data_IF_373850673861
#
_entry.id   IF_373850673861
#
_cell.length_a   1.000
_cell.length_b   1.000
_cell.length_c   1.000
_cell.angle_alpha   90.00
_cell.angle_beta   90.00
_cell.angle_gamma   90.00
#
_symmetry.space_group_name_H-M   'P 1'
#
loop_
_entity.id
_entity.type
_entity.pdbx_description
1 polymer ?
#
# COMPACT_ATOMS: atom_id res chain seq x y z
N UNK A 1 4.10 3.65 28.19
CA UNK A 1 5.77 4.02 26.91
C UNK A 1 5.87 3.21 26.13
N UNK A 2 6.25 2.20 26.41
CA UNK A 2 6.91 0.77 25.59
C UNK A 2 5.27 0.36 24.56
N UNK A 3 4.66 0.06 25.06
CA UNK A 3 3.39 -0.33 24.24
C UNK A 3 3.72 0.44 22.59
N UNK A 4 3.08 2.13 22.59
CA UNK A 4 3.41 3.04 22.26
C UNK A 4 4.81 3.28 21.03
N UNK A 5 5.82 3.44 21.50
CA UNK A 5 7.36 2.88 20.86
C UNK A 5 7.37 1.52 20.21
N UNK A 6 6.27 0.38 20.48
CA UNK A 6 6.30 -0.80 19.63
C UNK A 6 5.30 -0.59 18.71
N UNK A 7 4.36 -0.14 19.02
CA UNK A 7 2.91 0.20 17.54
C UNK A 7 3.96 0.97 16.72
N UNK A 8 4.64 2.27 17.19
CA UNK A 8 4.78 3.07 15.91
C UNK A 8 6.05 2.08 15.65
N UNK A 9 6.84 1.90 15.74
CA UNK A 9 8.05 0.87 15.56
C UNK A 9 7.47 -0.51 14.52
N UNK A 10 5.84 -0.84 14.56
CA UNK A 10 5.70 -1.72 13.71
C UNK A 10 4.75 -0.86 12.62
N UNK A 11 4.60 0.35 13.06
CA UNK A 11 3.72 1.01 11.64
C UNK A 11 4.56 1.42 10.95
N UNK A 12 5.61 2.01 11.42
CA UNK A 12 7.10 2.36 10.82
C UNK A 12 7.93 1.21 10.28
N UNK A 13 7.99 -0.18 10.19
CA UNK A 13 8.40 -1.12 9.63
C UNK A 13 7.65 -1.23 8.22
N UNK A 14 6.30 -1.37 8.43
CA UNK A 14 5.29 -1.82 7.55
C UNK A 14 5.56 -0.19 6.19
N UNK A 15 5.96 1.14 6.52
CA UNK A 15 5.88 1.87 5.54
C UNK A 15 7.31 1.95 4.80
N UNK A 16 8.25 1.14 5.61
CA UNK A 16 9.59 0.96 4.87
C UNK A 16 9.04 -0.91 3.93
N UNK A 17 8.65 -0.92 4.54
CA UNK A 17 8.39 -2.43 3.85
C UNK A 17 7.76 -2.08 3.02
N UNK A 18 7.15 -1.61 2.53
CA UNK A 18 5.78 -0.86 1.64
C UNK A 18 6.63 -0.11 0.54
N UNK A 19 7.66 0.77 0.80
CA UNK A 19 8.22 1.12 -0.14
C UNK A 19 9.10 0.46 -1.02
N UNK A 20 10.24 -0.35 -0.19
CA UNK A 20 10.88 -1.85 -0.71
C UNK A 20 10.09 -2.62 -2.02
N UNK A 21 8.86 -2.89 -0.91
CA UNK A 21 7.66 -3.95 -1.73
C UNK A 21 7.23 -3.33 -3.33
N UNK A 22 6.94 -1.83 -3.32
CA UNK A 22 6.94 -0.74 -4.61
C UNK A 22 8.14 -1.19 -5.54
N UNK A 23 9.00 -1.02 -5.30
CA UNK A 23 10.52 -1.38 -5.86
C UNK A 23 10.43 -2.57 -6.58
N UNK A 24 10.27 -3.87 -5.76
CA UNK A 24 10.35 -4.99 -6.00
C UNK A 24 9.01 -5.90 -7.29
N UNK A 25 7.80 -4.64 -6.73
CA UNK A 25 6.62 -5.20 -7.63
C UNK A 25 7.07 -4.64 -8.91
N UNK A 26 7.48 -3.06 -8.86
CA UNK A 26 8.03 -2.59 -10.15
C UNK A 26 9.04 -3.23 -11.34
N UNK A 27 10.29 -4.02 -10.83
CA UNK A 27 10.82 -4.97 -11.23
C UNK A 27 10.09 -6.19 -11.66
N UNK A 28 9.80 -6.76 -10.57
CA UNK A 28 8.99 -8.23 -11.25
C UNK A 28 7.59 -7.58 -11.99
N UNK A 29 6.64 -6.71 -12.38
CA UNK A 29 5.89 -6.37 -13.21
C UNK A 29 6.48 -6.57 -14.80
N UNK A 30 7.46 -6.05 -14.71
CA UNK A 30 8.67 -5.23 -15.90
C UNK A 30 9.07 -6.61 -16.30
N UNK A 31 9.74 -7.65 -15.70
CA UNK A 31 10.22 -9.07 -16.00
C UNK A 31 9.05 -9.90 -16.15
N UNK A 32 8.31 -10.37 -15.62
CA UNK A 32 7.09 -10.98 -15.75
C UNK A 32 5.54 -10.83 -16.45
N UNK A 33 5.67 -9.18 -16.51
CA UNK A 33 4.02 -8.95 -17.32
C UNK A 33 4.26 -7.75 -18.18
N UNK A 34 5.40 -7.63 -19.30
CA UNK A 34 5.58 -6.69 -19.68
C UNK A 34 4.09 -5.95 -20.40
N UNK A 35 3.90 -6.95 -20.57
CA UNK A 35 2.00 -6.56 -22.27
C UNK A 35 0.97 -6.33 -21.17
N UNK A 36 0.88 -6.74 -19.94
CA UNK A 36 -0.11 -5.95 -19.18
C UNK A 36 -0.08 -4.09 -18.92
N UNK A 37 1.73 -4.24 -18.47
CA UNK A 37 2.03 -2.90 -17.97
C UNK A 37 2.08 -2.12 -19.51
N UNK A 38 2.13 -2.41 -20.72
CA UNK A 38 1.44 -1.75 -21.89
C UNK A 38 0.16 -1.70 -22.21
N UNK A 39 -0.82 -2.21 -21.48
CA UNK A 39 -2.21 -1.94 -22.09
C UNK A 39 -2.59 -1.14 -20.48
N UNK A 40 -1.92 -1.16 -19.47
CA UNK A 40 -2.33 0.21 -18.46
C UNK A 40 -1.76 1.19 -18.96
N UNK A 41 -0.67 1.34 -20.03
CA UNK A 41 -0.11 2.44 -20.40
C UNK A 41 -1.13 2.96 -21.75
N UNK A 42 -1.67 2.06 -22.55
CA UNK A 42 -3.15 2.23 -23.13
C UNK A 42 -4.36 3.02 -22.29
N UNK A 43 -4.85 2.39 -21.38
CA UNK A 43 -5.45 2.71 -20.68
C UNK A 43 -5.61 3.84 -20.37
N UNK A 44 -4.17 3.95 -19.55
CA UNK A 44 -4.10 5.20 -19.10
C UNK A 44 -4.00 6.68 -19.81
N UNK A 45 -3.92 6.46 -21.25
CA UNK A 45 -3.37 7.17 -22.52
C UNK A 45 -5.10 7.50 -23.18
N UNK A 46 -6.02 6.34 -22.81
CA UNK A 46 -7.58 6.34 -23.35
C UNK A 46 -8.18 7.22 -22.14
N UNK A 47 -7.91 7.57 -21.06
CA UNK A 47 -8.47 8.20 -19.88
C UNK A 47 -7.63 9.57 -19.90
N UNK A 48 -6.07 9.64 -20.20
CA UNK A 48 -6.21 10.93 -20.72
C UNK A 48 -6.68 11.80 -21.73
N UNK A 49 -7.15 11.22 -22.80
CA UNK A 49 -7.45 11.77 -23.71
C UNK A 49 -9.03 11.76 -23.57
N UNK A 50 -9.36 11.80 -22.70
CA UNK A 50 -11.35 11.83 -22.46
C UNK A 50 -11.47 13.51 -22.29
N UNK A 51 -12.06 14.15 -22.98
CA UNK A 51 -12.56 15.37 -22.86
C UNK A 51 -12.41 16.47 -21.63
N UNK A 52 -13.28 15.48 -20.80
CA UNK A 52 -13.42 16.08 -19.15
C UNK A 52 -12.00 15.84 -18.49
N UNK A 53 -11.24 15.26 -18.96
CA UNK A 53 -9.87 15.54 -17.99
C UNK A 53 -8.60 16.22 -19.31
N UNK A 54 -9.32 16.39 -20.32
CA UNK A 54 -8.20 17.34 -20.62
C UNK A 54 -8.20 18.80 -20.83
N UNK A 55 -9.82 18.99 -20.56
CA UNK A 55 -10.43 20.56 -20.65
C UNK A 55 -11.33 20.33 -18.98
N UNK A 56 -11.24 20.17 -18.22
CA UNK A 56 -11.78 20.06 -17.21
C UNK A 56 -12.32 21.82 -16.89
N UNK A 57 -13.89 22.03 -16.62
CA UNK A 57 -14.64 22.77 -15.96
C UNK A 57 -14.01 22.95 -14.70
N UNK A 58 -13.12 23.78 -14.30
CA UNK A 58 -12.65 24.04 -13.23
C UNK A 58 -11.35 25.39 -13.40
N UNK A 59 -11.54 26.34 -12.63
CA UNK A 59 -10.78 27.60 -12.33
C UNK A 59 -8.92 27.19 -12.92
N UNK A 60 -8.18 27.95 -13.45
CA UNK A 60 -6.97 27.67 -14.24
C UNK A 60 -5.81 27.15 -13.27
N UNK A 61 -6.18 27.72 -11.97
CA UNK A 61 -5.09 27.29 -11.20
C UNK A 61 -5.46 25.67 -10.73
N UNK A 62 -7.14 25.04 -10.30
CA UNK A 62 -7.16 23.68 -10.63
C UNK A 62 -6.74 22.95 -11.30
N UNK A 63 -7.10 23.66 -13.16
CA UNK A 63 -6.63 22.65 -13.82
C UNK A 63 -5.21 21.60 -13.78
N UNK A 64 -4.05 22.56 -13.06
CA UNK A 64 -2.60 22.32 -13.45
C UNK A 64 -2.84 20.82 -12.42
N UNK A 65 -3.38 21.35 -11.04
CA UNK A 65 -3.18 20.13 -10.22
C UNK A 65 -4.05 19.14 -11.00
N UNK A 66 -5.34 19.12 -11.17
CA UNK A 66 -6.14 17.84 -11.60
C UNK A 66 -5.01 17.65 -13.01
N UNK A 67 -4.72 17.70 -13.75
CA UNK A 67 -3.80 17.28 -14.68
C UNK A 67 -2.35 16.29 -14.07
N UNK A 68 -2.14 16.84 -13.17
CA UNK A 68 -0.82 16.31 -12.10
C UNK A 68 -1.24 14.83 -11.78
N UNK A 69 -2.39 15.34 -10.85
CA UNK A 69 -3.26 14.12 -10.65
C UNK A 69 -3.56 13.10 -11.27
N UNK A 70 -4.22 13.47 -12.51
CA UNK A 70 -4.80 12.25 -13.79
C UNK A 70 -3.78 11.83 -14.35
N UNK A 71 -2.42 12.11 -14.06
CA UNK A 71 -1.14 12.06 -14.84
C UNK A 71 -0.96 10.40 -15.16
N UNK A 72 -1.11 9.82 -15.93
CA UNK A 72 -0.50 8.30 -16.13
C UNK A 72 0.29 8.02 -14.99
N UNK A 73 1.84 8.48 -14.85
CA UNK A 73 3.04 8.49 -13.76
C UNK A 73 2.31 8.24 -12.74
N UNK A 74 1.50 9.37 -12.14
CA UNK A 74 0.96 9.42 -11.18
C UNK A 74 -0.27 8.57 -10.40
N UNK A 75 -1.22 8.01 -11.14
CA UNK A 75 -1.95 7.05 -10.84
C UNK A 75 -1.38 5.80 -10.94
N UNK A 76 -0.14 5.56 -11.90
CA UNK A 76 0.50 4.51 -11.66
C UNK A 76 1.12 4.14 -9.81
N UNK A 77 1.68 4.99 -9.79
CA UNK A 77 2.63 5.31 -8.71
C UNK A 77 1.58 4.89 -7.35
N UNK A 78 0.19 5.67 -7.45
CA UNK A 78 -1.01 5.48 -6.37
C UNK A 78 -1.23 4.00 -6.33
N UNK A 79 -2.11 3.42 -7.98
CA UNK A 79 -2.19 2.04 -7.78
C UNK A 79 -1.45 0.92 -7.29
N UNK A 80 0.13 1.52 -7.70
CA UNK A 80 1.04 0.16 -7.50
C UNK A 80 1.62 0.08 -5.48
N UNK A 81 1.69 1.51 -5.45
CA UNK A 81 2.20 1.99 -3.40
C UNK A 81 0.78 1.41 -3.08
N UNK A 82 -0.83 1.58 -3.43
CA UNK A 82 -1.76 0.40 -2.86
C UNK A 82 -1.68 -1.28 -2.89
N UNK A 83 -1.51 -1.55 -4.06
CA UNK A 83 -1.02 -3.38 -3.99
C UNK A 83 0.02 -3.59 -3.12
N UNK A 84 1.17 -2.71 -2.63
CA UNK A 84 2.47 -2.63 -2.02
C UNK A 84 1.87 -2.77 -0.60
N UNK A 85 0.61 -2.23 -0.33
CA UNK A 85 0.22 -2.04 0.63
C UNK A 85 -0.37 -3.37 1.24
N UNK A 86 -1.70 -3.68 0.00
CA UNK A 86 -2.07 -4.81 0.57
C UNK A 86 -1.59 -6.10 0.83
N UNK A 87 -0.37 -5.90 -0.44
CA UNK A 87 0.29 -7.32 0.29
C UNK A 87 1.60 -7.51 1.52
N UNK A 88 2.03 -6.43 1.83
CA UNK A 88 2.66 -5.92 3.02
C UNK A 88 1.96 -6.09 4.28
N UNK A 89 0.67 -5.84 3.93
CA UNK A 89 -0.44 -6.24 5.07
C UNK A 89 -0.65 -7.77 5.56
N UNK A 90 -0.74 -8.43 4.21
CA UNK A 90 -0.86 -9.84 4.29
C UNK A 90 -0.13 -10.35 5.06
N UNK A 91 1.16 -10.32 4.70
CA UNK A 91 2.43 -10.71 4.45
C UNK A 91 2.59 -10.76 5.91
N UNK A 92 2.55 -9.19 6.80
CA UNK A 92 2.37 -9.14 8.17
C UNK A 92 1.65 -10.07 9.17
N UNK A 93 0.51 -10.05 8.26
CA UNK A 93 -0.78 -11.31 8.58
C UNK A 93 -0.56 -12.31 8.73
N UNK A 94 -0.11 -12.81 7.61
CA UNK A 94 0.41 -14.16 7.87
C UNK A 94 1.60 -14.39 8.38
N UNK A 95 2.47 -14.10 8.87
CA UNK A 95 3.57 -14.09 9.77
C UNK A 95 3.44 -14.30 10.84
N UNK A 96 2.58 -12.85 11.66
CA UNK A 96 1.79 -13.24 12.66
C UNK A 96 1.17 -14.52 13.44
N UNK A 97 0.10 -15.01 11.86
CA UNK A 97 -0.54 -16.20 12.42
C UNK A 97 0.40 -17.52 12.43
N UNK A 98 1.40 -17.37 11.49
CA UNK A 98 2.68 -18.74 11.74
C UNK A 98 2.70 -18.90 13.03
N UNK A 99 3.37 -17.25 13.38
CA UNK A 99 3.84 -17.49 14.76
C UNK A 99 2.79 -17.75 15.85
N UNK A 100 1.95 -17.05 15.57
CA UNK A 100 0.29 -17.86 16.46
C UNK A 100 0.79 -19.37 16.82
N UNK A 101 0.53 -19.75 15.23
CA UNK A 101 0.32 -21.48 15.56
C UNK A 101 1.75 -22.35 15.80
N UNK A 102 2.61 -21.72 15.82
CA UNK A 102 4.08 -22.02 15.90
C UNK A 102 4.29 -22.20 17.37
N UNK A 103 3.76 -20.77 18.50
CA UNK A 103 4.30 -20.81 19.45
C UNK A 103 3.07 -20.67 20.99
N UNK A 104 1.96 -21.03 20.25
CA UNK A 104 0.98 -21.41 20.66
C UNK A 104 0.14 -20.46 22.02
N UNK A 105 0.91 -19.18 21.73
CA UNK A 105 0.33 -18.18 22.91
C UNK A 105 0.09 -16.56 22.41
N UNK A 106 -0.33 -15.89 22.82
CA UNK A 106 -0.57 -14.18 22.10
C UNK A 106 0.69 -13.70 22.78
N UNK A 107 2.20 -13.68 21.55
CA UNK A 107 2.91 -12.47 22.43
C UNK A 107 2.71 -10.90 22.98
N UNK A 108 1.12 -10.52 22.80
CA UNK A 108 0.87 -9.28 22.88
C UNK A 108 0.53 -9.19 24.50
N UNK A 109 1.68 -8.75 25.15
CA UNK A 109 1.89 -8.21 26.80
C UNK A 109 0.11 -7.89 27.00
N UNK A 110 -0.51 -7.12 26.13
CA UNK A 110 -1.90 -6.37 26.29
C UNK A 110 -2.40 -7.21 26.00
N UNK A 111 -2.58 -8.53 25.45
CA UNK A 111 -3.35 -9.53 25.12
C UNK A 111 -3.53 -10.71 26.64
N UNK A 112 -1.81 -10.67 27.07
CA UNK A 112 -2.12 -11.34 28.11
C UNK A 112 -2.49 -10.80 29.29
N UNK A 113 -2.02 -9.88 29.48
CA UNK A 113 -2.22 -8.19 30.72
C UNK A 113 -3.77 -8.39 31.00
N UNK A 114 -4.72 -8.03 29.52
CA UNK A 114 -6.23 -8.29 29.71
C UNK A 114 -6.86 -9.38 29.73
N UNK A 115 -6.25 -10.40 29.53
CA UNK A 115 -6.69 -12.34 29.65
C UNK A 115 -6.52 -12.08 31.53
N UNK A 116 -5.40 -11.65 31.73
CA UNK A 116 -4.61 -11.47 33.59
C UNK A 116 -5.62 -10.80 34.13
N UNK A 117 -6.49 -9.84 33.66
CA UNK A 117 -7.41 -9.14 34.20
C UNK A 117 -8.94 -9.79 34.22
N UNK A 118 -9.12 -10.40 32.96
CA UNK A 118 -10.32 -11.18 33.34
C UNK A 118 -10.55 -12.50 33.93
N UNK A 119 -9.66 -12.96 34.33
CA UNK A 119 -9.20 -14.07 35.27
C UNK A 119 -8.74 -13.95 36.46
N UNK A 120 -9.52 -12.93 36.83
CA UNK A 120 -9.15 -12.17 38.42
C UNK A 120 -10.55 -11.60 39.15
#
# INVERSE_FOLDING_TARGET
MWVFVRVMSNASAKIVATFFMVIVLMLAGLVLFPQQLNQLNDFANYIANQEWIRNPDIPEQGKFLFRTLVNESTIFGILMTLIARAIVEILFFLIGLMWRIANGQPVDPVEAAVQERMES
#
